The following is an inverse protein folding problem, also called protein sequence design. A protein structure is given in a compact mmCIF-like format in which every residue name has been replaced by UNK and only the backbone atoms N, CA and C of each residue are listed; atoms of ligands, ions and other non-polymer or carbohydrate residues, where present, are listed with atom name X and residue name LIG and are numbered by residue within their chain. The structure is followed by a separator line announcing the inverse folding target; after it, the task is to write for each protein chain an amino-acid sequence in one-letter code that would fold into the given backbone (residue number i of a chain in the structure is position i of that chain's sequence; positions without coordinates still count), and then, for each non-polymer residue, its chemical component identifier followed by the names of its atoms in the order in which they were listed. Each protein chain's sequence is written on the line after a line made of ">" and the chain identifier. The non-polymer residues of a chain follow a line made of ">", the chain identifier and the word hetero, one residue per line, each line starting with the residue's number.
data_IF_849558164810
#
_entry.id   IF_849558164810
#
_cell.length_a   1.000
_cell.length_b   1.000
_cell.length_c   1.000
_cell.angle_alpha   90.00
_cell.angle_beta   90.00
_cell.angle_gamma   90.00
#
_symmetry.space_group_name_H-M   'P 1'
#
loop_
_entity.id
_entity.type
_entity.pdbx_description
1 polymer ?
#
# COMPACT_ATOMS: atom_id res chain seq x y z
N UNK A 1 16.68 6.56 -19.33
CA UNK A 1 16.00 5.75 -18.15
C UNK A 1 15.57 6.18 -16.74
N UNK A 2 14.70 6.45 -16.63
CA UNK A 2 15.19 6.67 -14.81
C UNK A 2 14.60 5.75 -14.03
N UNK A 3 15.83 4.58 -13.87
CA UNK A 3 15.44 3.44 -12.65
C UNK A 3 14.96 4.00 -11.71
N UNK A 4 14.01 3.58 -10.80
CA UNK A 4 13.32 3.56 -9.44
C UNK A 4 14.57 2.53 -8.58
N UNK A 5 14.70 2.79 -7.46
CA UNK A 5 15.26 1.86 -6.81
C UNK A 5 14.56 1.01 -6.13
N UNK A 6 15.18 -0.49 -6.43
CA UNK A 6 14.51 -1.83 -6.22
C UNK A 6 13.92 -1.23 -4.62
N UNK A 7 14.25 -0.44 -3.36
CA UNK A 7 14.10 -0.38 -2.54
C UNK A 7 12.57 0.21 -1.97
N UNK A 8 12.45 1.38 -3.00
CA UNK A 8 11.03 2.05 -3.25
C UNK A 8 10.53 1.37 -4.35
N UNK A 9 10.94 0.54 -5.60
CA UNK A 9 9.67 -0.19 -6.92
C UNK A 9 8.98 -0.84 -5.81
N UNK A 10 9.60 -1.68 -4.68
CA UNK A 10 9.40 -3.04 -4.13
C UNK A 10 7.77 -2.64 -3.01
N UNK A 11 8.02 -1.73 -2.21
CA UNK A 11 7.08 -1.33 -1.35
C UNK A 11 5.54 -0.68 -2.07
N UNK A 12 6.03 0.26 -3.12
CA UNK A 12 4.85 0.76 -4.00
C UNK A 12 4.27 -0.07 -4.54
N UNK A 13 4.88 -1.31 -5.24
CA UNK A 13 4.08 -2.31 -5.70
C UNK A 13 3.44 -2.87 -4.88
N UNK A 14 3.62 -3.30 -3.14
CA UNK A 14 3.14 -3.80 -2.35
C UNK A 14 2.21 -3.01 -1.96
N UNK A 15 2.00 -1.80 -1.78
CA UNK A 15 1.27 -0.97 -0.79
C UNK A 15 -0.21 -1.04 -1.99
N UNK A 16 -0.04 -1.04 -3.42
CA UNK A 16 -1.05 -0.96 -4.29
C UNK A 16 -1.56 -2.08 -4.21
N UNK A 17 -1.23 -3.48 -4.24
CA UNK A 17 -1.51 -4.64 -4.17
C UNK A 17 -2.58 -4.70 -2.75
N UNK A 18 -1.58 -4.37 -2.03
CA UNK A 18 -2.48 -3.91 -0.71
C UNK A 18 -3.99 -3.27 -0.66
N UNK A 19 -3.98 -1.93 -1.17
CA UNK A 19 -5.21 -1.17 -1.13
C UNK A 19 -6.30 -1.99 -2.31
N UNK A 20 -6.00 -2.43 -3.48
CA UNK A 20 -6.45 -2.92 -4.43
C UNK A 20 -7.37 -4.54 -3.95
N UNK A 21 -6.44 -5.36 -2.45
CA UNK A 21 -7.26 -6.35 -2.41
C UNK A 21 -7.86 -6.07 -0.87
N UNK A 22 -7.82 -4.77 0.21
CA UNK A 22 -8.63 -4.28 0.51
C UNK A 22 -9.86 -3.83 -0.10
N UNK A 23 -9.92 -2.78 -0.94
CA UNK A 23 -11.05 -2.54 -2.05
C UNK A 23 -11.80 -3.45 -2.61
N UNK A 24 -11.25 -4.41 -3.64
CA UNK A 24 -11.63 -5.33 -3.98
C UNK A 24 -12.50 -6.72 -3.14
N UNK A 25 -12.04 -7.24 -1.50
CA UNK A 25 -12.27 -7.49 -0.92
C UNK A 25 -13.74 -7.30 0.02
N UNK A 26 -13.33 -5.47 0.23
CA UNK A 26 -14.78 -4.87 0.37
C UNK A 26 -15.68 -5.24 -0.47
N UNK A 27 -15.63 -5.23 -2.02
CA UNK A 27 -16.75 -4.53 -2.94
C UNK A 27 -17.28 -5.89 -3.51
N UNK A 28 -16.47 -6.74 -3.71
CA UNK A 28 -16.69 -8.11 -4.59
C UNK A 28 -17.17 -9.08 -3.27
N UNK A 29 -16.21 -9.23 -2.53
CA UNK A 29 -16.55 -10.43 -0.95
C UNK A 29 -17.41 -10.05 0.14
N UNK A 30 -17.70 -8.57 -0.09
CA UNK A 30 -18.65 -7.70 1.33
C UNK A 30 -18.01 -8.05 2.32
N UNK A 31 -16.75 -8.17 2.31
CA UNK A 31 -16.23 -8.10 3.60
C UNK A 31 -16.18 -6.68 4.38
N UNK A 32 -16.27 -6.35 6.06
CA UNK A 32 -16.55 -5.44 6.19
C UNK A 32 -15.39 -5.09 6.67
N UNK A 33 -15.41 -3.45 6.00
CA UNK A 33 -14.31 -2.46 6.14
C UNK A 33 -13.90 -2.12 7.90
N UNK A 34 -12.87 -3.46 8.36
CA UNK A 34 -12.83 -3.15 9.78
C UNK A 34 -11.88 -2.29 9.64
N UNK A 35 -12.41 -1.15 10.56
CA UNK A 35 -11.61 0.08 11.21
C UNK A 35 -9.85 -0.05 11.08
N UNK A 36 -9.56 -1.59 11.58
CA UNK A 36 -7.93 -1.94 12.19
C UNK A 36 -7.16 -2.30 10.59
N UNK A 37 -8.15 -2.65 9.90
CA UNK A 37 -7.97 -3.10 8.24
C UNK A 37 -7.40 -2.01 7.51
N UNK A 38 -8.10 -1.02 7.88
CA UNK A 38 -8.05 0.11 6.88
C UNK A 38 -6.76 0.60 7.51
N UNK A 39 -6.48 1.32 8.96
CA UNK A 39 -5.52 1.32 9.78
C UNK A 39 -4.42 0.71 9.52
N UNK A 40 -3.93 -0.28 9.38
CA UNK A 40 -3.18 -1.33 8.57
C UNK A 40 -2.68 -0.66 7.03
N UNK A 41 -3.47 -0.55 6.83
CA UNK A 41 -3.50 -0.05 4.96
C UNK A 41 -2.92 0.94 5.19
N UNK A 42 -3.08 2.08 5.80
CA UNK A 42 -2.90 3.62 5.96
C UNK A 42 -1.77 3.33 6.43
N UNK A 43 -0.95 2.57 7.29
CA UNK A 43 0.50 2.90 7.76
C UNK A 43 0.94 1.99 6.96
N UNK A 44 0.40 1.19 6.02
CA UNK A 44 1.44 0.82 4.82
C UNK A 44 1.77 1.97 3.97
N UNK A 45 0.97 2.58 3.57
CA UNK A 45 0.96 3.46 2.41
C UNK A 45 1.81 4.83 2.97
N UNK A 46 1.40 4.92 4.44
CA UNK A 46 2.51 5.86 5.10
C UNK A 46 4.11 5.21 5.34
N UNK A 47 4.07 4.47 5.56
CA UNK A 47 5.93 3.81 5.17
C UNK A 47 6.37 3.56 4.09
N UNK A 48 5.72 3.52 3.57
CA UNK A 48 6.27 3.88 1.62
C UNK A 48 6.41 4.58 1.21
N UNK A 49 5.41 5.83 1.53
CA UNK A 49 5.82 7.46 1.31
C UNK A 49 7.11 8.02 2.31
N UNK A 50 7.46 7.28 3.54
CA UNK A 50 8.38 7.95 3.90
C UNK A 50 9.74 7.00 3.90
N UNK A 51 9.57 6.07 3.06
CA UNK A 51 10.56 5.73 1.98
C UNK A 51 11.02 6.36 1.36
N UNK A 52 9.96 6.57 0.10
CA UNK A 52 9.74 7.22 -1.08
C UNK A 52 10.14 8.52 -0.63
N UNK A 53 10.12 9.49 0.16
CA UNK A 53 10.70 10.45 0.87
C UNK A 53 12.50 10.16 1.41
N UNK A 54 12.57 9.30 2.25
CA UNK A 54 13.62 9.29 2.55
C UNK A 54 14.83 8.85 1.54
N UNK A 55 14.30 8.21 0.34
CA UNK A 55 15.44 7.57 -0.91
C UNK A 55 15.39 8.74 -2.03
N UNK A 56 14.73 9.72 -1.62
CA UNK A 56 14.92 11.32 -2.31
C UNK A 56 16.15 12.29 -1.96
#
# INVERSE_FOLDING_TARGET
>A
MKTLPVSVAYPIWTAVGTLGSVLLGALLLGEAFGVAKMLSAMAIVAGVVGLKLSAA
#
